data_IF_307651445307
#
_entry.id   IF_307651445307
#
_cell.length_a   1.000
_cell.length_b   1.000
_cell.length_c   1.000
_cell.angle_alpha   90.00
_cell.angle_beta   90.00
_cell.angle_gamma   90.00
#
_symmetry.space_group_name_H-M   'P 1'
#
loop_
_entity.id
_entity.type
_entity.pdbx_description
1 polymer ?
#
# COMPACT_ATOMS: atom_id res chain seq x y z
N UNK A 1 -15.40 12.62 -10.43
CA UNK A 1 -15.36 12.45 -9.22
C UNK A 1 -14.33 13.12 -8.43
N UNK A 2 -14.37 14.30 -7.57
CA UNK A 2 -13.51 15.60 -7.38
C UNK A 2 -12.75 14.85 -5.70
N UNK A 3 -11.46 15.06 -5.60
CA UNK A 3 -10.85 14.03 -4.13
C UNK A 3 -10.24 15.52 -3.22
N UNK A 4 -10.43 16.75 -4.18
CA UNK A 4 -9.84 17.70 -3.74
C UNK A 4 -9.72 18.01 -2.07
N UNK A 5 -8.56 18.20 -1.45
CA UNK A 5 -8.38 18.53 0.24
C UNK A 5 -8.38 17.13 1.18
N UNK A 6 -8.52 16.10 0.21
CA UNK A 6 -8.46 15.01 0.79
C UNK A 6 -6.82 14.34 1.07
N UNK A 7 -6.60 14.19 2.48
CA UNK A 7 -5.04 13.58 2.40
C UNK A 7 -5.31 11.92 2.43
N UNK A 8 -4.63 11.26 1.16
CA UNK A 8 -4.31 9.76 0.96
C UNK A 8 -2.94 9.25 1.63
N UNK A 9 -2.81 8.69 2.35
CA UNK A 9 -1.26 7.81 2.38
C UNK A 9 -1.72 6.56 1.70
N UNK A 10 -0.48 6.41 0.47
CA UNK A 10 -0.66 5.56 -0.15
C UNK A 10 0.75 4.82 -0.18
N UNK A 11 0.75 3.26 0.68
CA UNK A 11 1.59 2.54 0.85
C UNK A 11 2.17 1.63 -0.09
N UNK A 12 2.87 1.75 -0.46
CA UNK A 12 3.93 0.40 -1.91
C UNK A 12 4.39 -0.10 -1.23
N UNK A 13 4.28 -1.35 -1.61
CA UNK A 13 5.34 -2.87 -0.94
C UNK A 13 5.88 -3.57 -2.06
N UNK A 14 6.71 -4.25 -1.78
CA UNK A 14 8.06 -5.02 -3.26
C UNK A 14 6.95 -5.79 -3.88
N UNK A 15 6.16 -5.52 -4.55
CA UNK A 15 5.40 -6.26 -5.70
C UNK A 15 5.93 -4.89 -6.63
N UNK A 16 7.14 -5.52 -7.49
CA UNK A 16 7.91 -4.48 -8.33
C UNK A 16 7.37 -4.34 -9.64
N UNK A 17 6.87 -5.63 -10.18
CA UNK A 17 6.04 -6.05 -11.70
C UNK A 17 4.93 -5.25 -11.87
N UNK A 18 4.29 -4.49 -10.65
CA UNK A 18 3.03 -3.52 -10.37
C UNK A 18 3.42 -2.06 -10.30
N UNK A 19 4.09 -1.75 -10.18
CA UNK A 19 5.00 -0.49 -10.51
C UNK A 19 4.50 0.68 -11.47
N UNK A 20 4.41 0.03 -12.67
CA UNK A 20 4.21 0.89 -13.73
C UNK A 20 2.97 1.30 -13.04
N UNK A 21 1.68 0.02 -12.69
CA UNK A 21 0.50 0.48 -12.63
C UNK A 21 0.44 1.18 -11.51
N UNK A 22 0.65 1.43 -10.31
CA UNK A 22 1.25 2.43 -8.49
C UNK A 22 1.00 3.27 -9.95
N UNK A 23 1.99 3.93 -10.17
CA UNK A 23 2.31 5.18 -10.81
C UNK A 23 1.28 5.81 -11.13
N UNK A 24 0.96 4.94 -12.15
CA UNK A 24 -0.53 5.56 -13.25
C UNK A 24 -1.80 5.69 -12.43
N UNK A 25 -2.00 4.86 -10.97
CA UNK A 25 -2.99 5.03 -10.23
C UNK A 25 -2.74 6.65 -8.84
N UNK A 26 -1.36 6.25 -8.54
CA UNK A 26 -1.24 7.86 -7.93
C UNK A 26 -1.10 9.11 -8.44
N UNK A 27 -0.69 8.75 -10.02
CA UNK A 27 -0.55 10.30 -11.07
C UNK A 27 -2.39 10.37 -11.24
N UNK A 28 -3.49 9.54 -11.34
CA UNK A 28 -4.87 9.56 -11.15
C UNK A 28 -5.48 10.45 -10.26
N UNK A 29 -5.45 10.12 -9.22
CA UNK A 29 -5.28 10.31 -7.12
C UNK A 29 -5.05 11.84 -7.49
N UNK A 30 -3.77 12.54 -7.85
CA UNK A 30 -3.48 13.26 -7.60
C UNK A 30 -4.05 14.24 -8.76
N UNK A 31 -4.24 14.26 -10.11
CA UNK A 31 -4.59 14.95 -10.89
C UNK A 31 -7.06 14.75 -10.36
N UNK A 32 -6.62 13.40 -9.66
CA UNK A 32 -8.28 14.24 -8.68
C UNK A 32 -8.16 14.82 -8.17
N UNK A 33 -6.98 15.80 -7.33
CA UNK A 33 -7.10 16.90 -6.37
C UNK A 33 -6.74 16.26 -5.32
N UNK A 34 -6.21 14.68 -5.38
CA UNK A 34 -6.12 14.09 -4.08
C UNK A 34 -4.34 15.02 -3.41
N UNK A 35 -4.55 15.25 -2.11
CA UNK A 35 -3.18 15.29 -1.42
C UNK A 35 -2.71 14.00 -1.44
N UNK A 36 -2.03 13.54 -1.74
CA UNK A 36 -1.38 11.67 -1.98
C UNK A 36 0.00 11.95 -0.79
N UNK A 37 0.35 11.34 -0.06
CA UNK A 37 1.33 10.94 0.95
C UNK A 37 1.99 9.68 0.55
N UNK A 38 3.20 9.51 -0.23
CA UNK A 38 3.75 8.21 -0.81
C UNK A 38 4.29 8.05 0.71
N UNK A 39 4.40 6.54 0.99
CA UNK A 39 4.64 5.41 2.41
C UNK A 39 5.11 4.46 1.41
N UNK A 40 6.62 4.22 1.65
CA UNK A 40 7.20 3.48 0.91
C UNK A 40 7.98 2.24 2.15
N UNK A 41 8.14 1.08 1.52
CA UNK A 41 8.32 0.05 2.11
C UNK A 41 10.04 -0.60 2.10
N UNK A 42 10.56 -0.69 3.18
CA UNK A 42 11.70 -1.15 2.95
C UNK A 42 12.49 -1.90 1.85
N UNK A 43 11.56 -2.91 1.49
CA UNK A 43 11.99 -4.03 -0.31
C UNK A 43 11.81 -2.57 -0.97
N UNK A 44 10.85 -1.46 -1.29
CA UNK A 44 10.51 -0.71 -2.18
C UNK A 44 11.65 0.60 -2.13
N UNK A 45 12.42 0.61 -0.73
CA UNK A 45 13.41 1.85 -0.78
C UNK A 45 14.67 1.01 -1.71
N UNK A 46 14.88 -0.30 -0.73
CA UNK A 46 16.53 -0.70 -1.00
C UNK A 46 16.58 -1.85 -2.53
N UNK A 47 15.43 -2.39 -3.25
CA UNK A 47 15.17 -3.20 -3.83
C UNK A 47 15.87 -3.01 -5.59
N UNK A 48 16.73 -3.01 -6.08
CA UNK A 48 16.74 -3.05 -7.52
C UNK A 48 16.04 -4.18 -8.27
N UNK A 49 15.84 -3.51 -9.34
CA UNK A 49 14.88 -4.61 -10.31
C UNK A 49 14.93 -4.73 -11.38
N UNK A 50 14.63 -5.93 -12.43
CA UNK A 50 14.86 -5.73 -13.84
C UNK A 50 13.93 -4.37 -14.11
N UNK A 51 12.71 -4.35 -13.25
CA UNK A 51 12.03 -3.10 -14.05
C UNK A 51 12.00 -1.42 -13.68
N UNK A 52 13.18 -1.48 -13.18
CA UNK A 52 14.20 0.03 -12.62
C UNK A 52 14.60 -0.38 -11.11
N UNK A 53 15.42 1.16 -11.02
CA UNK A 53 15.86 1.30 -9.68
C UNK A 53 14.90 1.64 -8.35
N UNK A 54 15.34 1.32 -7.00
CA UNK A 54 14.37 1.61 -6.39
C UNK A 54 14.16 3.61 -6.03
N UNK A 55 15.84 4.01 -6.58
CA UNK A 55 15.51 5.37 -6.42
C UNK A 55 14.95 5.77 -7.47
N UNK A 56 14.83 5.61 -8.94
CA UNK A 56 14.39 6.34 -9.70
C UNK A 56 12.78 6.09 -9.72
N UNK A 57 12.11 4.85 -8.80
CA UNK A 57 10.85 4.60 -8.45
C UNK A 57 10.00 5.84 -8.28
N UNK A 58 11.31 5.82 -6.55
CA UNK A 58 10.44 6.67 -5.51
C UNK A 58 10.64 7.87 -6.12
N UNK A 59 11.93 8.67 -6.75
CA UNK A 59 11.76 9.55 -7.10
C UNK A 59 11.09 10.32 -8.22
N UNK A 60 10.12 9.42 -9.19
CA UNK A 60 9.09 9.78 -10.39
C UNK A 60 7.81 9.56 -9.20
N UNK A 61 7.65 8.76 -8.13
CA UNK A 61 6.79 9.30 -7.64
C UNK A 61 6.70 10.49 -6.16
N UNK A 62 7.73 10.73 -5.95
CA UNK A 62 8.08 11.82 -5.27
C UNK A 62 7.37 13.04 -6.09
N UNK A 63 8.00 13.08 -7.72
CA UNK A 63 7.45 14.18 -8.27
C UNK A 63 5.90 13.84 -8.95
N UNK A 64 5.69 12.93 -9.09
CA UNK A 64 4.01 13.16 -9.14
C UNK A 64 3.27 13.31 -8.29
N UNK A 65 3.43 13.39 -6.70
CA UNK A 65 2.92 14.03 -5.45
C UNK A 65 3.04 15.28 -5.18
N UNK A 66 4.29 15.84 -5.39
CA UNK A 66 5.19 16.81 -4.69
C UNK A 66 5.58 16.95 -3.21
N UNK A 67 5.77 15.45 -3.19
CA UNK A 67 5.65 15.33 -1.69
C UNK A 67 6.86 13.97 -1.22
N UNK A 68 8.10 14.16 -0.36
CA UNK A 68 8.97 13.78 -0.43
C UNK A 68 8.27 12.00 0.18
N UNK A 69 7.65 12.10 0.81
CA UNK A 69 7.07 10.19 0.73
C UNK A 69 7.80 10.21 2.88
N UNK A 70 7.28 9.02 3.22
CA UNK A 70 7.72 8.28 4.31
C UNK A 70 8.31 7.31 4.20
N UNK A 71 9.27 7.01 4.83
CA UNK A 71 10.71 6.37 4.37
C UNK A 71 11.12 5.20 5.76
N UNK A 72 10.40 5.94 7.10
CA UNK A 72 11.16 5.14 8.10
C UNK A 72 9.75 5.03 9.33
N UNK A 73 10.32 4.35 10.30
CA UNK A 73 8.69 3.95 11.38
C UNK A 73 8.41 5.11 12.01
N UNK A 74 9.57 5.82 12.24
CA UNK A 74 9.57 7.22 13.15
C UNK A 74 8.95 8.29 12.54
N UNK A 75 9.00 8.76 10.92
CA UNK A 75 8.21 9.16 10.30
C UNK A 75 6.36 8.99 9.98
N UNK A 76 6.43 7.95 10.40
CA UNK A 76 4.86 7.14 9.69
C UNK A 76 4.12 7.34 11.39
N UNK A 77 4.72 6.94 12.32
CA UNK A 77 4.51 6.51 14.12
C UNK A 77 3.47 8.49 14.05
N UNK A 78 3.63 9.75 13.80
CA UNK A 78 2.53 10.43 13.35
C UNK A 78 1.52 10.46 12.56
N UNK A 79 1.20 9.69 12.16
CA UNK A 79 0.10 9.50 11.36
C UNK A 79 -1.30 9.13 12.27
N UNK A 80 -0.89 8.43 13.30
CA UNK A 80 -1.52 7.81 14.65
C UNK A 80 -2.35 9.25 15.07
N UNK A 81 -1.37 9.96 16.22
CA UNK A 81 -1.76 10.93 17.27
C UNK A 81 -2.73 12.38 16.31
N UNK A 82 -1.82 12.15 15.44
CA UNK A 82 -2.29 13.58 13.95
C UNK A 82 -3.80 13.40 13.02
N UNK A 83 -3.39 12.27 13.05
CA UNK A 83 -5.13 12.18 12.54
C UNK A 83 -5.04 12.53 10.79
N UNK A 84 -4.21 13.04 10.45
CA UNK A 84 -4.52 13.92 9.12
C UNK A 84 -4.74 13.06 7.76
N UNK A 85 -4.65 11.89 7.68
CA UNK A 85 -5.02 11.22 6.33
C UNK A 85 -6.80 11.06 6.67
N UNK A 86 -6.75 10.86 5.97
CA UNK A 86 -8.23 10.53 5.39
C UNK A 86 -8.49 9.46 4.89
N UNK A 87 -7.60 8.65 4.17
CA UNK A 87 -7.72 7.00 4.15
C UNK A 87 -6.25 6.99 3.72
N UNK A 88 -6.04 5.65 3.73
CA UNK A 88 -5.20 4.65 3.61
C UNK A 88 -5.26 3.68 2.43
N UNK A 89 -4.23 3.83 1.61
CA UNK A 89 -4.46 2.91 0.60
C UNK A 89 -2.83 2.02 0.70
N UNK A 90 -3.11 0.55 1.05
CA UNK A 90 -1.70 -0.17 0.82
C UNK A 90 -2.09 -1.06 -0.99
N UNK A 91 -0.97 -0.34 -2.04
CA UNK A 91 -1.15 -0.70 -2.86
C UNK A 91 0.15 -0.68 -4.06
N UNK A 92 0.57 -1.55 -4.79
CA UNK A 92 0.25 -2.84 -4.61
C UNK A 92 0.72 -3.50 -2.68
N UNK A 93 -0.52 -4.45 -2.21
CA UNK A 93 -0.11 -4.92 -0.93
C UNK A 93 0.51 -6.59 -1.39
N UNK A 94 1.76 -6.71 -0.85
CA UNK A 94 2.49 -8.15 -1.05
C UNK A 94 1.54 -8.95 -0.06
N UNK A 95 1.39 -10.44 -0.37
CA UNK A 95 1.73 -11.24 0.69
C UNK A 95 1.88 -11.56 1.99
N UNK A 96 3.49 -11.12 2.16
CA UNK A 96 3.98 -10.75 3.20
C UNK A 96 4.03 -9.92 4.45
N UNK A 97 3.46 -8.38 3.15
CA UNK A 97 2.81 -7.20 4.09
C UNK A 97 1.48 -7.79 4.09
N UNK A 98 0.40 -8.75 3.84
CA UNK A 98 -0.82 -8.49 3.72
C UNK A 98 -0.94 -9.59 5.47
N UNK A 99 0.29 -10.86 5.52
CA UNK A 99 0.63 -11.68 6.76
C UNK A 99 0.81 -11.41 7.62
N UNK A 100 1.85 -10.07 7.96
CA UNK A 100 2.49 -8.87 8.75
C UNK A 100 1.10 -8.18 9.66
N UNK A 101 0.38 -7.74 8.55
CA UNK A 101 -1.26 -6.69 9.23
C UNK A 101 -2.00 -7.54 9.66
N UNK A 102 -2.37 -8.67 9.46
CA UNK A 102 -2.84 -9.32 9.80
C UNK A 102 -2.68 -10.25 11.20
N UNK A 103 -1.27 -9.94 11.02
CA UNK A 103 -0.68 -10.42 12.63
C UNK A 103 -0.20 -9.65 13.50
N UNK A 104 -0.56 -8.44 13.14
CA UNK A 104 -0.54 -7.04 14.21
C UNK A 104 1.34 -6.52 14.53
N UNK A 105 2.23 -7.63 13.33
CA UNK A 105 3.22 -7.24 13.05
C UNK A 105 3.17 -4.96 12.25
N UNK A 106 4.15 -4.80 13.29
CA UNK A 106 4.55 -3.38 11.85
C UNK A 106 5.58 -2.83 12.07
N UNK A 107 6.79 -3.53 11.24
CA UNK A 107 8.53 -3.85 10.99
C UNK A 107 8.43 -2.99 9.98
N UNK A 108 7.96 -2.70 9.37
CA UNK A 108 7.62 -1.40 8.29
C UNK A 108 7.10 0.15 8.36
N UNK A 109 7.51 0.76 7.29
CA UNK A 109 6.77 2.06 7.58
C UNK A 109 5.20 1.71 7.12
N UNK A 110 5.38 1.36 5.80
CA UNK A 110 3.93 1.11 5.43
C UNK A 110 3.01 0.18 6.68
N UNK A 111 3.31 -0.66 7.42
CA UNK A 111 2.47 -1.31 8.09
C UNK A 111 2.61 -0.34 9.65
N UNK A 112 3.26 0.76 9.59
CA UNK A 112 3.36 1.53 10.80
C UNK A 112 2.29 2.51 10.46
N UNK A 113 2.27 3.07 9.56
CA UNK A 113 1.10 4.03 9.23
C UNK A 113 0.10 3.41 9.12
N UNK A 114 -0.11 2.08 8.94
CA UNK A 114 -1.37 1.12 8.52
C UNK A 114 -2.07 1.40 9.73
N UNK A 115 -1.22 0.76 10.83
CA UNK A 115 -1.38 0.74 12.45
C UNK A 115 -2.18 1.82 13.24
N UNK A 116 -1.12 2.82 12.75
CA UNK A 116 -1.62 4.00 12.92
C UNK A 116 -2.93 4.72 12.47
N UNK A 117 -3.22 4.81 11.35
CA UNK A 117 -3.90 5.17 10.78
C UNK A 117 -5.47 3.99 11.26
N UNK A 118 -5.15 3.24 11.30
CA UNK A 118 -6.52 2.24 11.70
C UNK A 118 -6.63 2.74 13.44
N UNK A 119 -6.06 2.85 14.44
CA UNK A 119 -6.11 3.42 15.65
C UNK A 119 -7.35 4.31 15.69
N UNK A 120 -7.54 5.45 14.55
CA UNK A 120 -8.11 6.21 14.54
C UNK A 120 -9.77 5.98 13.80
N UNK A 121 -9.84 4.80 13.63
CA UNK A 121 -11.18 4.58 13.18
C UNK A 121 -11.50 4.81 11.50
N UNK A 122 -10.45 5.22 10.54
CA UNK A 122 -10.16 5.79 9.36
C UNK A 122 -10.35 4.36 8.13
N UNK A 123 -10.95 4.66 7.21
CA UNK A 123 -10.24 3.35 6.24
C UNK A 123 -9.20 2.77 5.94
N UNK A 124 -8.84 2.18 5.74
CA UNK A 124 -7.44 1.04 4.95
C UNK A 124 -8.17 0.53 3.68
N UNK A 125 -7.55 0.68 2.23
CA UNK A 125 -7.96 -0.08 1.47
C UNK A 125 -6.62 -0.50 0.94
N UNK A 126 -7.00 -2.10 0.54
CA UNK A 126 -5.81 -3.10 0.21
C UNK A 126 -6.07 -3.37 -0.88
N UNK A 127 -5.07 -3.26 -2.14
CA UNK A 127 -5.05 -4.17 -3.09
C UNK A 127 -4.17 -5.00 -2.93
N UNK A 128 -4.26 -6.18 -3.12
CA UNK A 128 -3.77 -7.38 -3.14
C UNK A 128 -2.74 -7.84 -4.07
N UNK A 129 -1.25 -8.06 -4.04
CA UNK A 129 -0.63 -8.50 -5.45
C UNK A 129 0.48 -9.41 -4.51
N UNK A 130 -0.44 -10.89 -4.69
CA UNK A 130 0.62 -11.84 -4.43
C UNK A 130 0.44 -12.93 -5.49
N UNK A 131 1.14 -13.80 -5.81
CA UNK A 131 1.18 -15.33 -6.40
C UNK A 131 0.35 -16.38 -5.37
N UNK A 132 0.42 -16.29 -4.77
CA UNK A 132 -0.51 -17.43 -3.82
C UNK A 132 -1.69 -17.30 -2.38
N UNK A 133 -2.43 -15.91 -3.40
CA UNK A 133 -3.68 -15.56 -2.43
C UNK A 133 -4.48 -16.73 -2.49
N UNK A 134 -4.97 -17.49 -3.13
CA UNK A 134 -5.67 -18.65 -2.94
C UNK A 134 -4.76 -20.39 -1.91
N UNK A 135 -3.81 -19.72 -1.88
CA UNK A 135 -2.54 -20.91 -0.75
C UNK A 135 -2.47 -20.33 0.33
N UNK A 136 -1.16 -20.77 0.75
CA UNK A 136 -1.09 -20.02 2.17
C UNK A 136 -1.28 -18.69 2.74
N UNK A 137 -1.32 -17.49 1.54
CA UNK A 137 -2.25 -16.19 1.94
C UNK A 137 -3.18 -15.93 2.38
N UNK A 138 -4.23 -17.07 2.20
CA UNK A 138 -5.42 -17.16 2.07
C UNK A 138 -6.16 -16.93 3.49
N UNK A 139 -5.40 -17.27 4.11
CA UNK A 139 -6.00 -17.21 5.64
C UNK A 139 -5.85 -15.49 6.17
N UNK A 140 -4.51 -14.86 5.91
CA UNK A 140 -4.48 -13.72 5.89
C UNK A 140 -4.92 -12.53 5.50
N UNK A 141 -5.64 -13.02 4.35
CA UNK A 141 -6.55 -12.08 3.47
C UNK A 141 -7.84 -12.26 4.31
N UNK A 142 -8.26 -13.74 4.51
CA UNK A 142 -9.45 -13.81 5.16
C UNK A 142 -9.29 -13.12 6.35
N UNK A 143 -9.00 -12.92 7.15
CA UNK A 143 -8.32 -12.40 8.41
C UNK A 143 -8.46 -10.96 8.73
N UNK A 144 -8.30 -10.34 7.34
CA UNK A 144 -7.91 -8.97 6.97
C UNK A 144 -9.54 -8.49 6.22
N UNK A 145 -10.17 -9.27 5.45
CA UNK A 145 -11.51 -9.17 5.11
C UNK A 145 -12.67 -8.77 6.25
N UNK A 146 -12.32 -10.02 7.50
CA UNK A 146 -12.84 -10.13 8.54
C UNK A 146 -13.05 -8.51 9.30
N UNK A 147 -11.82 -7.67 9.07
CA UNK A 147 -11.19 -6.94 9.93
C UNK A 147 -12.13 -5.62 9.79
N UNK A 148 -12.41 -4.81 10.71
CA UNK A 148 -13.55 -3.81 10.57
C UNK A 148 -12.69 -2.29 9.99
N UNK A 149 -12.94 -1.54 8.64
CA UNK A 149 -12.71 -0.59 8.70
C UNK A 149 -11.33 -0.97 7.40
N UNK A 150 -10.86 -2.23 6.79
CA UNK A 150 -10.74 -2.70 5.82
C UNK A 150 -11.47 -2.92 4.60
N UNK A 151 -10.64 -2.39 3.58
CA UNK A 151 -11.84 -2.90 2.50
C UNK A 151 -10.83 -3.14 1.27
N UNK A 152 -11.33 -3.69 0.34
CA UNK A 152 -10.13 -4.80 -0.55
C UNK A 152 -10.65 -3.98 -2.12
N UNK A 153 -9.47 -3.24 -2.63
CA UNK A 153 -10.01 -3.49 -4.41
C UNK A 153 -10.66 -4.87 -4.62
N UNK A 154 -11.34 -4.91 -5.38
CA UNK A 154 -11.68 -6.37 -6.03
C UNK A 154 -10.33 -6.68 -6.49
N UNK A 155 -10.10 -8.38 -6.49
CA UNK A 155 -9.35 -9.04 -7.06
C UNK A 155 -9.80 -10.07 -7.75
N UNK A 156 -9.28 -11.30 -8.49
CA UNK A 156 -9.64 -12.06 -8.98
C UNK A 156 -8.44 -12.99 -9.38
N UNK A 157 -8.75 -14.86 -9.72
CA UNK A 157 -7.70 -15.69 -10.06
C UNK A 157 -7.20 -15.21 -11.32
N UNK A 158 -5.49 -15.13 -11.28
CA UNK A 158 -4.92 -14.65 -12.44
C UNK A 158 -4.98 -16.00 -13.70
N UNK A 159 -4.52 -17.26 -13.14
CA UNK A 159 -4.54 -18.32 -14.41
C UNK A 159 -4.60 -19.53 -13.65
N UNK A 160 -6.10 -19.96 -13.85
CA UNK A 160 -6.10 -21.13 -12.93
C UNK A 160 -5.43 -22.39 -13.58
N UNK A 161 -4.97 -22.47 -14.90
CA UNK A 161 -4.28 -23.35 -15.14
C UNK A 161 -2.91 -23.23 -15.14
N UNK A 162 -2.40 -22.18 -15.11
CA UNK A 162 -0.96 -22.11 -15.05
C UNK A 162 -0.78 -21.27 -13.69
N UNK A 163 -1.18 -21.21 -13.19
CA UNK A 163 -1.52 -20.22 -11.36
C UNK A 163 -2.30 -20.29 -10.76
N UNK A 164 -2.67 -22.07 -10.06
CA UNK A 164 -3.58 -22.01 -9.84
C UNK A 164 -4.13 -21.80 -8.09
N UNK A 165 -3.26 -20.99 -7.52
CA UNK A 165 -2.74 -20.43 -6.42
C UNK A 165 -2.87 -18.97 -6.01
N UNK A 166 -2.86 -18.69 -7.68
CA UNK A 166 -2.34 -16.57 -7.55
C UNK A 166 -3.88 -15.65 -8.56
#
# INVERSE_FOLDING_TARGET
MDLSNRNIGYGITGSFCTFAKTRKEIQRLTEMGAHVIPIFSYQTQNCDTRFGTAKEFMEEVCDITGNPGIRTLQEAEPIGPKGYLDVMVIAPCTGNSAAKLANAITDTPVLMAAKAHMRNGKPLVIAISTNDALGASFKNIGMLMNTKHIYFVPFAQDNYEKKPNS
#
